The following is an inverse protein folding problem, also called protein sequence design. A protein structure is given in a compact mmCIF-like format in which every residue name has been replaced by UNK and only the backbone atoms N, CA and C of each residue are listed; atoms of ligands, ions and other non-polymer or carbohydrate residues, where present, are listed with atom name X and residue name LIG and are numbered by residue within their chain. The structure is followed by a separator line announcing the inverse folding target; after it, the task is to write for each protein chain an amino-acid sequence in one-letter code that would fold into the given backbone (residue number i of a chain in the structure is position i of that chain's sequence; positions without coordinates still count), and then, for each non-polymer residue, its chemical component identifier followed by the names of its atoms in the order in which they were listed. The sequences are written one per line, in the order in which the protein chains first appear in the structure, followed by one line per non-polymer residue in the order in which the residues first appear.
data_IF_355973898871
#
_entry.id   IF_355973898871
#
_cell.length_a   1.000
_cell.length_b   1.000
_cell.length_c   1.000
_cell.angle_alpha   90.00
_cell.angle_beta   90.00
_cell.angle_gamma   90.00
#
_symmetry.space_group_name_H-M   'P 1'
#
loop_
_entity.id
_entity.type
_entity.pdbx_description
1 polymer ?
#
# COMPACT_ATOMS: atom_id res chain seq x y z
N UNK A 1 -54.67 50.98 -27.38
CA UNK A 1 -54.20 49.68 -26.98
C UNK A 1 -53.07 49.07 -27.46
N UNK A 2 -52.49 48.68 -26.54
CA UNK A 2 -50.65 48.12 -26.64
C UNK A 2 -51.33 46.18 -26.42
N UNK A 3 -51.49 45.78 -26.97
CA UNK A 3 -51.22 44.08 -27.00
C UNK A 3 -50.05 43.48 -26.53
N UNK A 4 -49.61 43.60 -25.26
CA UNK A 4 -48.51 42.62 -24.44
C UNK A 4 -48.49 41.39 -24.83
N UNK A 5 -47.33 41.25 -25.76
CA UNK A 5 -47.61 39.49 -26.32
C UNK A 5 -47.12 38.93 -25.40
N UNK A 6 -47.03 37.85 -24.45
CA UNK A 6 -46.69 37.01 -23.60
C UNK A 6 -45.22 36.71 -24.24
N UNK A 7 -44.21 36.37 -23.06
CA UNK A 7 -42.76 35.65 -23.79
C UNK A 7 -43.54 34.38 -23.76
N UNK A 8 -43.50 34.05 -24.30
CA UNK A 8 -43.60 31.52 -24.63
C UNK A 8 -42.00 31.87 -24.73
N UNK A 9 -41.96 31.51 -23.44
CA UNK A 9 -40.88 30.34 -23.02
C UNK A 9 -40.38 29.18 -23.27
N UNK A 10 -39.21 28.84 -24.20
CA UNK A 10 -38.53 27.84 -24.50
C UNK A 10 -39.53 26.25 -24.64
N UNK A 11 -40.20 26.60 -22.80
CA UNK A 11 -40.63 25.19 -21.99
C UNK A 11 -41.76 24.99 -22.15
N UNK A 12 -42.89 25.97 -22.62
CA UNK A 12 -44.51 25.27 -22.94
C UNK A 12 -45.06 24.45 -23.60
N UNK A 13 -44.58 23.96 -24.71
CA UNK A 13 -45.50 23.67 -26.13
C UNK A 13 -45.05 22.27 -26.50
N UNK A 14 -43.42 22.22 -26.94
CA UNK A 14 -43.31 21.06 -27.47
C UNK A 14 -42.33 20.05 -26.69
N UNK A 15 -41.90 20.33 -25.31
CA UNK A 15 -40.95 19.63 -24.40
C UNK A 15 -42.08 18.01 -24.07
N UNK A 16 -43.31 18.17 -24.38
CA UNK A 16 -44.29 16.43 -23.96
C UNK A 16 -44.16 15.83 -25.29
N UNK A 17 -44.20 16.52 -26.66
CA UNK A 17 -44.13 15.96 -27.86
C UNK A 17 -43.04 15.30 -28.14
N UNK A 18 -41.74 15.82 -27.82
CA UNK A 18 -40.44 15.36 -27.72
C UNK A 18 -39.95 14.21 -26.71
N UNK A 19 -40.63 14.34 -25.65
CA UNK A 19 -40.44 13.39 -24.15
C UNK A 19 -40.95 11.63 -25.15
N UNK A 20 -42.42 11.98 -25.37
CA UNK A 20 -43.25 10.89 -26.23
C UNK A 20 -42.66 10.35 -27.02
N UNK A 21 -42.20 11.09 -27.87
CA UNK A 21 -41.38 10.07 -29.33
C UNK A 21 -40.03 9.56 -29.32
N UNK A 22 -39.34 10.26 -28.04
CA UNK A 22 -38.07 9.61 -27.25
C UNK A 22 -37.90 8.94 -25.73
N UNK A 23 -38.98 7.95 -25.63
CA UNK A 23 -39.24 7.71 -24.39
C UNK A 23 -37.88 6.34 -24.20
N UNK A 24 -37.93 5.58 -25.01
CA UNK A 24 -36.67 4.84 -25.07
C UNK A 24 -35.02 5.37 -24.73
N UNK A 25 -34.60 6.56 -25.36
CA UNK A 25 -33.72 7.05 -24.89
C UNK A 25 -33.48 7.81 -23.51
N UNK A 26 -34.68 8.30 -22.86
CA UNK A 26 -35.34 8.60 -21.92
C UNK A 26 -34.88 7.23 -20.86
N UNK A 27 -36.03 6.57 -20.67
CA UNK A 27 -35.63 4.78 -20.12
C UNK A 27 -33.96 4.68 -19.98
N UNK A 28 -33.03 4.15 -21.39
CA UNK A 28 -31.87 4.18 -21.30
C UNK A 28 -30.68 5.58 -20.85
N UNK A 29 -31.01 6.34 -20.47
CA UNK A 29 -30.24 7.10 -19.76
C UNK A 29 -30.65 7.31 -18.23
N UNK A 30 -31.99 6.85 -17.73
CA UNK A 30 -32.28 6.66 -16.54
C UNK A 30 -32.01 5.16 -15.98
N UNK A 31 -31.68 4.27 -16.89
CA UNK A 31 -30.70 2.68 -16.28
C UNK A 31 -29.51 3.07 -16.09
N UNK A 32 -28.87 4.45 -17.24
CA UNK A 32 -27.70 4.77 -16.75
C UNK A 32 -27.50 5.58 -15.43
N UNK A 33 -28.38 6.23 -15.07
CA UNK A 33 -28.65 6.66 -14.06
C UNK A 33 -28.62 6.21 -12.76
N UNK A 34 -29.30 4.67 -12.82
CA UNK A 34 -29.58 4.04 -11.94
C UNK A 34 -27.74 3.70 -11.76
N UNK A 35 -27.28 2.62 -12.60
CA UNK A 35 -25.92 2.41 -12.54
C UNK A 35 -24.92 3.14 -12.06
N UNK A 36 -25.27 4.30 -12.34
CA UNK A 36 -23.76 5.36 -11.83
C UNK A 36 -24.10 5.70 -10.30
N UNK A 37 -25.16 5.57 -9.91
CA UNK A 37 -25.76 6.13 -8.25
C UNK A 37 -25.41 4.56 -7.66
N UNK A 38 -25.53 3.41 -8.28
CA UNK A 38 -24.98 2.05 -7.59
C UNK A 38 -23.19 1.87 -7.25
N UNK A 39 -23.26 2.37 -8.73
CA UNK A 39 -21.47 2.24 -8.83
C UNK A 39 -21.01 3.34 -7.82
N UNK A 40 -21.38 4.82 -7.72
CA UNK A 40 -20.62 5.76 -6.84
C UNK A 40 -21.21 5.06 -5.55
N UNK A 41 -21.98 4.76 -4.81
CA UNK A 41 -22.01 4.08 -3.51
C UNK A 41 -21.16 2.66 -3.13
N UNK A 42 -21.14 2.23 -3.88
CA UNK A 42 -19.84 1.04 -3.97
C UNK A 42 -18.40 1.28 -3.84
N UNK A 43 -18.44 2.33 -4.55
CA UNK A 43 -16.84 3.64 -4.60
C UNK A 43 -16.84 4.17 -3.30
N UNK A 44 -17.89 4.37 -2.69
CA UNK A 44 -17.96 5.37 -1.05
C UNK A 44 -17.26 4.20 0.11
N UNK A 45 -18.14 3.14 -0.50
CA UNK A 45 -17.74 2.20 0.73
C UNK A 45 -16.21 1.56 0.47
N UNK A 46 -15.85 1.16 -0.79
CA UNK A 46 -14.58 0.35 -0.58
C UNK A 46 -13.56 1.86 -0.75
N UNK A 47 -14.01 2.53 -0.83
CA UNK A 47 -12.98 3.85 -0.04
C UNK A 47 -12.73 3.65 1.48
N UNK A 48 -13.72 3.64 2.12
CA UNK A 48 -13.47 3.37 2.98
C UNK A 48 -12.77 2.54 3.88
N UNK A 49 -13.42 1.27 3.19
CA UNK A 49 -12.33 0.15 3.79
C UNK A 49 -11.02 -0.08 3.25
N UNK A 50 -10.38 0.39 2.20
CA UNK A 50 -8.83 1.28 1.85
C UNK A 50 -8.68 1.94 2.97
N UNK A 51 -9.43 2.95 3.46
CA UNK A 51 -8.65 3.90 4.50
C UNK A 51 -8.15 3.20 5.98
N UNK A 52 -9.68 1.46 5.58
CA UNK A 52 -8.85 1.09 7.45
C UNK A 52 -8.46 0.03 6.83
N UNK A 53 -7.94 -0.58 6.09
CA UNK A 53 -6.38 -2.13 5.74
C UNK A 53 -5.49 -0.89 5.87
N UNK A 54 -5.40 0.17 5.08
CA UNK A 54 -4.42 1.37 4.99
C UNK A 54 -3.62 1.43 6.89
N UNK A 55 -4.35 1.81 7.36
CA UNK A 55 -4.35 1.65 9.06
C UNK A 55 -3.70 0.71 9.96
N UNK A 56 -4.36 -0.71 9.41
CA UNK A 56 -3.84 -1.69 10.00
C UNK A 56 -2.62 -2.04 9.88
N UNK A 57 -2.30 -1.98 8.47
CA UNK A 57 -0.88 -2.24 7.79
C UNK A 57 0.05 -1.51 7.96
N UNK A 58 -0.71 -0.10 7.96
CA UNK A 58 0.58 0.63 9.05
C UNK A 58 0.96 0.38 10.63
N UNK A 59 0.01 0.03 11.28
CA UNK A 59 -0.30 -0.19 12.75
C UNK A 59 0.96 -1.73 12.89
N UNK A 60 0.88 -2.59 12.09
CA UNK A 60 1.61 -3.99 12.03
C UNK A 60 2.55 -3.58 11.29
N UNK A 61 2.83 -2.64 10.58
CA UNK A 61 4.52 -2.19 10.39
C UNK A 61 5.01 -2.05 10.79
N UNK A 62 4.64 -0.58 11.64
CA UNK A 62 5.16 0.03 13.48
C UNK A 62 5.22 -0.79 14.33
N UNK A 63 4.98 -1.82 14.42
CA UNK A 63 5.48 -2.92 15.50
C UNK A 63 6.35 -3.58 15.26
N UNK A 64 6.53 -4.32 13.68
CA UNK A 64 7.49 -4.89 13.34
C UNK A 64 8.59 -4.24 13.36
N UNK A 65 8.75 -2.79 12.55
CA UNK A 65 9.80 -2.13 12.91
C UNK A 65 10.28 -1.61 14.61
N UNK A 66 9.21 -2.04 15.39
CA UNK A 66 9.60 -1.76 17.10
C UNK A 66 10.54 -2.87 17.34
N UNK A 67 10.00 -4.04 16.82
CA UNK A 67 10.37 -5.31 17.45
C UNK A 67 11.74 -5.44 16.59
N UNK A 68 12.02 -5.12 15.60
CA UNK A 68 12.88 -5.11 14.65
C UNK A 68 15.01 -4.04 15.12
N UNK A 69 13.96 -2.91 15.49
CA UNK A 69 14.86 -2.51 16.59
C UNK A 69 14.95 -3.40 17.72
N UNK A 70 14.60 -3.58 18.33
CA UNK A 70 15.00 -3.97 19.92
C UNK A 70 15.71 -4.90 19.28
N UNK A 71 15.35 -6.45 18.88
CA UNK A 71 16.20 -7.22 18.14
C UNK A 71 17.78 -6.76 17.85
N UNK A 72 17.69 -5.40 16.92
CA UNK A 72 19.02 -5.06 16.49
C UNK A 72 20.11 -3.96 18.23
N UNK A 73 19.10 -3.68 18.89
CA UNK A 73 19.51 -2.80 19.93
C UNK A 73 20.54 -4.69 20.83
N UNK A 74 19.53 -5.49 21.04
CA UNK A 74 19.88 -6.80 21.38
C UNK A 74 21.25 -7.54 20.81
N UNK A 75 21.32 -6.77 19.92
CA UNK A 75 22.55 -7.93 18.88
C UNK A 75 23.57 -6.58 18.23
N UNK A 76 23.29 -5.32 19.62
CA UNK A 76 24.38 -4.50 18.75
C UNK A 76 25.72 -4.89 19.44
N UNK A 77 26.80 -4.96 18.51
CA UNK A 77 28.23 -5.64 19.21
C UNK A 77 28.79 -4.43 20.70
N UNK A 78 28.05 -3.32 20.62
CA UNK A 78 28.35 -2.53 22.28
C UNK A 78 27.29 -3.58 23.28
N UNK A 79 26.13 -3.68 23.60
CA UNK A 79 25.19 -4.35 24.07
C UNK A 79 25.99 -5.92 24.53
N UNK A 80 25.48 -6.55 23.74
CA UNK A 80 26.69 -7.85 23.44
C UNK A 80 28.14 -7.80 24.63
N UNK A 81 28.53 -6.84 24.00
CA UNK A 81 30.38 -6.44 25.05
C UNK A 81 30.07 -6.20 26.07
N UNK A 82 29.28 -5.45 26.64
CA UNK A 82 28.73 -5.72 28.13
C UNK A 82 28.18 -6.40 28.96
N UNK A 83 27.42 -7.15 28.07
CA UNK A 83 26.76 -8.69 28.68
C UNK A 83 27.27 -9.56 28.74
N UNK A 84 28.47 -10.07 28.00
CA UNK A 84 29.62 -10.97 27.72
C UNK A 84 31.04 -10.80 28.51
N UNK A 85 31.09 -9.26 28.96
CA UNK A 85 32.11 -8.95 29.72
C UNK A 85 32.12 -9.78 30.87
N UNK A 86 31.50 -9.80 32.11
CA UNK A 86 31.23 -10.62 32.95
C UNK A 86 31.83 -12.28 32.89
N UNK A 87 31.34 -12.91 31.80
CA UNK A 87 31.79 -14.05 30.94
C UNK A 87 33.49 -14.06 31.05
N UNK A 88 34.07 -12.84 31.00
CA UNK A 88 35.33 -12.36 30.80
C UNK A 88 36.35 -12.59 29.65
N UNK A 89 35.18 -12.47 28.05
CA UNK A 89 35.45 -12.50 26.71
C UNK A 89 35.64 -11.03 26.38
N UNK A 90 37.01 -11.00 25.93
CA UNK A 90 37.17 -9.40 24.73
C UNK A 90 37.20 -9.73 24.00
N UNK A 91 36.78 -8.40 23.20
CA UNK A 91 36.70 -8.16 21.81
C UNK A 91 38.22 -7.95 20.87
N UNK A 92 38.38 -8.48 20.05
CA UNK A 92 39.59 -8.35 19.19
C UNK A 92 39.44 -7.54 18.37
N UNK A 93 40.08 -6.16 18.85
CA UNK A 93 40.05 -4.76 18.01
C UNK A 93 41.07 -4.69 16.93
N UNK A 94 41.49 -5.57 16.36
CA UNK A 94 42.48 -5.42 15.38
C UNK A 94 41.65 -5.58 13.84
N UNK A 95 42.66 -5.43 12.85
CA UNK A 95 42.10 -5.62 11.46
C UNK A 95 42.08 -6.92 11.36
N UNK A 96 41.03 -7.11 10.44
CA UNK A 96 40.70 -9.20 10.34
C UNK A 96 41.77 -9.74 9.69
N UNK A 97 42.42 -10.69 10.37
CA UNK A 97 43.88 -11.31 9.76
C UNK A 97 43.36 -11.81 8.60
N UNK A 98 43.71 -11.30 7.44
CA UNK A 98 43.83 -12.06 5.94
C UNK A 98 44.58 -13.63 6.48
N UNK A 99 43.86 -14.21 6.46
CA UNK A 99 44.60 -15.95 5.74
C UNK A 99 45.13 -16.23 4.89
N UNK A 100 46.13 -15.79 4.53
CA UNK A 100 46.99 -16.05 3.22
C UNK A 100 47.91 -17.49 3.30
N UNK A 101 46.59 -18.69 2.82
CA UNK A 101 47.53 -19.60 3.15
C UNK A 101 48.80 -19.87 2.07
N UNK A 102 49.81 -20.12 2.56
CA UNK A 102 50.63 -20.63 1.39
C UNK A 102 50.74 -21.76 0.95
N UNK A 103 50.84 -21.35 -0.53
CA UNK A 103 51.11 -23.27 -1.49
C UNK A 103 51.70 -24.17 -0.37
N UNK A 104 52.59 -23.68 -0.01
CA UNK A 104 53.71 -24.62 0.45
C UNK A 104 53.44 -25.30 1.85
N UNK A 105 52.21 -24.90 2.60
CA UNK A 105 51.58 -25.74 3.92
C UNK A 105 50.02 -26.52 3.31
N UNK A 106 49.64 -26.27 2.03
CA UNK A 106 49.19 -27.07 1.35
C UNK A 106 49.29 -28.66 1.49
N UNK A 107 49.42 -29.27 2.77
CA UNK A 107 49.38 -30.52 2.97
C UNK A 107 48.14 -31.10 2.15
N UNK A 108 48.19 -31.97 0.89
CA UNK A 108 47.21 -31.52 -0.23
C UNK A 108 45.59 -32.54 0.27
N UNK A 109 44.97 -31.84 0.78
CA UNK A 109 43.50 -32.13 1.66
C UNK A 109 42.95 -34.18 0.40
N UNK A 110 43.73 -34.94 1.41
CA UNK A 110 42.93 -36.11 1.62
C UNK A 110 41.46 -35.96 1.26
N UNK A 111 40.47 -35.58 0.42
CA UNK A 111 39.56 -35.57 0.46
C UNK A 111 39.38 -36.99 -0.23
N UNK A 112 38.82 -38.28 1.09
CA UNK A 112 38.33 -39.64 0.76
C UNK A 112 37.08 -39.08 -0.33
N UNK A 113 37.48 -39.69 -1.73
CA UNK A 113 35.80 -39.66 -2.49
C UNK A 113 34.62 -40.65 -2.17
N UNK A 114 34.37 -40.15 -1.76
CA UNK A 114 32.60 -40.53 -2.21
C UNK A 114 31.97 -39.60 -2.63
#
# INVERSE_FOLDING_TARGET
MAKRKKPEGIFGSNIPALILSNIGYLAFLGGLALVYIGNAHYAETNVRKIQTLEREIKEQRWTYMSLMSENMHNGLRSEVMDRVKDDGLRLHRGKPKKVIVQPSDLEPLKIPAK
#
